data_IF_301481736754
#
_entry.id   IF_301481736754
#
_cell.length_a   1.000
_cell.length_b   1.000
_cell.length_c   1.000
_cell.angle_alpha   90.00
_cell.angle_beta   90.00
_cell.angle_gamma   90.00
#
_symmetry.space_group_name_H-M   'P 1'
#
loop_
_entity.id
_entity.type
_entity.pdbx_description
1 polymer ?
#
# COMPACT_ATOMS: atom_id res chain seq x y z
N UNK A 1 -2.18 -1.32 -0.29
CA UNK A 1 -3.43 -2.06 -0.26
C UNK A 1 -4.77 -1.12 -0.25
N UNK A 2 -5.55 -1.35 -1.43
CA UNK A 2 -6.55 -0.34 -1.67
C UNK A 2 -7.84 -0.80 -1.51
N UNK A 3 -8.97 -0.40 -0.72
CA UNK A 3 -10.00 -0.13 -0.28
C UNK A 3 -11.48 0.49 -1.32
N UNK A 4 -11.60 -0.86 -1.87
CA UNK A 4 -13.27 -0.66 -2.88
C UNK A 4 -13.95 -0.70 -2.46
N UNK A 5 -13.96 -1.58 -1.05
CA UNK A 5 -15.57 -1.50 0.14
C UNK A 5 -15.16 -2.27 1.16
N UNK A 6 -16.28 -1.51 1.94
CA UNK A 6 -15.61 -1.92 3.29
C UNK A 6 -17.14 -2.35 4.38
N UNK A 7 -16.96 -3.60 4.58
CA UNK A 7 -17.52 -3.97 5.30
C UNK A 7 -18.91 -3.68 6.72
N UNK A 8 -19.65 -3.81 7.03
CA UNK A 8 -20.64 -3.18 8.16
C UNK A 8 -19.88 -3.43 9.14
N UNK A 9 -19.30 -4.20 9.55
CA UNK A 9 -19.14 -5.25 11.02
C UNK A 9 -17.67 -5.47 10.44
N UNK A 10 -16.86 -5.29 11.50
CA UNK A 10 -15.30 -6.63 11.06
C UNK A 10 -14.78 -5.97 9.72
N UNK A 11 -13.54 -6.55 9.92
CA UNK A 11 -13.02 -6.42 8.16
C UNK A 11 -11.95 -5.10 8.27
N UNK A 12 -11.84 -5.23 9.67
CA UNK A 12 -10.58 -4.44 9.43
C UNK A 12 -9.14 -4.90 9.25
N UNK A 13 -7.54 -4.16 9.25
CA UNK A 13 -6.19 -4.30 8.82
C UNK A 13 -5.64 -4.23 10.35
N UNK A 14 -5.27 -5.73 10.93
CA UNK A 14 -4.87 -5.68 11.82
C UNK A 14 -3.02 -6.23 11.57
N UNK A 15 -2.05 -5.20 12.21
CA UNK A 15 -0.88 -4.98 12.22
C UNK A 15 -0.47 -5.50 13.71
N UNK A 16 -0.32 -6.84 14.24
CA UNK A 16 0.15 -7.35 15.45
C UNK A 16 0.97 -6.81 16.46
N UNK A 17 2.14 -6.97 15.59
CA UNK A 17 3.56 -6.49 15.63
C UNK A 17 3.82 -4.92 16.44
N UNK A 18 3.17 -4.59 16.33
CA UNK A 18 2.30 -2.97 16.39
C UNK A 18 1.59 -2.09 16.81
N UNK A 19 0.86 -3.44 17.37
CA UNK A 19 -0.69 -2.97 18.04
C UNK A 19 -1.38 -1.96 17.33
N UNK A 20 -1.73 -2.36 16.05
CA UNK A 20 -1.96 -0.91 14.97
C UNK A 20 -3.35 -1.96 14.64
N UNK A 21 -4.72 -1.42 14.50
CA UNK A 21 -5.34 -2.17 13.67
C UNK A 21 -6.19 -0.77 12.74
N UNK A 22 -6.30 -0.93 11.70
CA UNK A 22 -6.48 0.13 10.50
C UNK A 22 -8.09 -0.64 10.25
N UNK A 23 -8.90 0.90 10.27
CA UNK A 23 -10.71 0.22 10.11
C UNK A 23 -10.73 0.81 8.59
N UNK A 24 -10.74 0.20 7.26
CA UNK A 24 -11.04 1.66 6.17
C UNK A 24 -12.08 1.66 5.88
N UNK A 25 -11.92 2.88 4.99
CA UNK A 25 -13.54 3.22 3.98
C UNK A 25 -13.09 3.37 2.86
N UNK A 26 -13.78 3.13 2.08
CA UNK A 26 -14.16 2.99 0.44
C UNK A 26 -13.21 4.04 0.00
N UNK A 27 -12.09 3.74 -0.89
CA UNK A 27 -11.13 5.07 -1.36
C UNK A 27 -9.57 5.07 -0.36
N UNK A 28 -9.90 4.08 0.82
CA UNK A 28 -8.71 4.69 1.57
C UNK A 28 -7.44 3.23 1.12
N UNK A 29 -6.43 3.95 0.73
CA UNK A 29 -5.02 3.33 0.75
C UNK A 29 -4.17 2.92 1.83
N UNK A 30 -3.86 1.69 2.45
CA UNK A 30 -2.40 1.48 2.96
C UNK A 30 -1.25 0.95 2.67
N UNK A 31 -0.43 1.67 2.95
CA UNK A 31 0.87 1.43 2.29
C UNK A 31 2.05 1.24 3.33
N UNK A 32 2.48 0.07 3.36
CA UNK A 32 3.81 -0.60 4.02
C UNK A 32 4.76 -1.28 3.24
N UNK A 33 6.08 -1.38 4.25
CA UNK A 33 7.23 -2.24 3.29
C UNK A 33 7.37 -3.42 4.07
N UNK A 34 7.61 -4.54 3.36
CA UNK A 34 7.44 -5.74 3.72
C UNK A 34 9.26 -5.84 4.49
N UNK A 35 10.15 -5.10 3.43
CA UNK A 35 11.71 -5.38 3.84
C UNK A 35 12.14 -3.87 4.78
N UNK A 36 13.29 -4.43 6.16
CA UNK A 36 13.91 -2.93 6.22
C UNK A 36 14.92 -2.50 5.15
N UNK A 37 15.78 -1.41 5.86
CA UNK A 37 16.94 -0.86 4.58
C UNK A 37 18.25 -1.42 4.09
N UNK A 38 18.18 -2.77 5.11
CA UNK A 38 19.50 -3.56 4.81
C UNK A 38 18.59 -4.61 4.25
N UNK A 39 17.63 -5.27 3.60
CA UNK A 39 17.40 -5.74 3.28
C UNK A 39 16.72 -6.80 3.67
N UNK A 40 16.51 -6.90 4.98
CA UNK A 40 16.02 -7.66 5.67
C UNK A 40 14.16 -7.46 5.66
N UNK A 41 13.63 -8.27 6.94
CA UNK A 41 11.94 -8.62 6.75
C UNK A 41 11.77 -7.69 7.81
N UNK A 42 10.54 -7.37 7.39
CA UNK A 42 10.21 -6.06 8.36
C UNK A 42 9.12 -6.81 9.35
N UNK A 43 9.64 -6.78 10.35
CA UNK A 43 8.32 -7.79 11.31
C UNK A 43 7.80 -6.60 11.66
N UNK A 44 7.35 -5.61 11.45
CA UNK A 44 6.46 -4.39 11.75
C UNK A 44 5.07 -4.89 10.77
N UNK A 45 5.90 -5.35 9.50
CA UNK A 45 5.00 -6.11 8.46
C UNK A 45 3.97 -6.37 8.12
N UNK A 46 4.37 -7.50 9.61
CA UNK A 46 3.14 -8.66 9.54
C UNK A 46 1.90 -7.66 9.82
N UNK A 47 0.38 -8.29 9.04
CA UNK A 47 -0.52 -8.17 9.09
C UNK A 47 -1.41 -9.52 8.39
N UNK A 48 -2.70 -8.85 8.78
CA UNK A 48 -3.79 -10.26 8.38
C UNK A 48 -5.35 -8.95 8.24
N UNK A 49 -6.50 -9.71 7.61
CA UNK A 49 -7.81 -9.05 7.38
C UNK A 49 -8.18 -9.53 8.70
N UNK A 50 -8.90 -8.82 9.47
CA UNK A 50 -9.69 -9.24 10.52
C UNK A 50 -11.21 -10.02 9.74
N UNK A 51 -11.48 -10.70 10.69
CA UNK A 51 -12.87 -11.47 10.26
C UNK A 51 -14.15 -10.26 9.97
N UNK A 52 -15.05 -10.66 8.90
CA UNK A 52 -15.98 -9.49 8.48
C UNK A 52 -17.01 -10.23 8.68
N UNK A 53 -17.32 -9.38 9.81
CA UNK A 53 -18.88 -10.21 10.79
C UNK A 53 -20.13 -9.59 10.21
N UNK A 54 -20.08 -8.59 9.02
CA UNK A 54 -21.38 -8.12 8.60
C UNK A 54 -21.25 -7.54 7.59
N UNK A 55 -21.68 -8.08 6.01
CA UNK A 55 -21.22 -7.51 4.97
C UNK A 55 -20.18 -7.77 4.37
N UNK A 56 -19.72 -6.70 3.15
CA UNK A 56 -18.39 -7.30 2.41
C UNK A 56 -17.41 -6.33 2.40
N UNK A 57 -16.21 -7.26 2.66
CA UNK A 57 -14.82 -6.03 2.32
C UNK A 57 -14.34 -6.01 0.98
N UNK A 58 -13.89 -5.54 -0.15
CA UNK A 58 -12.96 -5.82 -1.32
C UNK A 58 -12.04 -5.06 -1.49
N UNK A 59 -10.57 -5.59 -1.00
CA UNK A 59 -9.64 -4.99 -1.00
C UNK A 59 -8.79 -5.24 -2.27
N UNK A 60 -7.97 -4.11 -3.02
CA UNK A 60 -7.11 -4.15 -4.13
C UNK A 60 -5.93 -4.37 -3.76
N UNK A 61 -4.30 -5.19 -3.82
CA UNK A 61 -3.19 -5.52 -3.28
C UNK A 61 -2.50 -5.46 -4.48
N UNK A 62 -1.43 -4.32 -4.21
CA UNK A 62 -0.37 -4.11 -5.32
C UNK A 62 1.03 -4.61 -4.58
N UNK A 63 1.49 -5.70 -5.18
CA UNK A 63 2.82 -6.10 -4.50
C UNK A 63 4.11 -5.43 -5.67
N UNK A 64 4.75 -4.34 -4.77
CA UNK A 64 5.89 -4.15 -5.64
C UNK A 64 7.08 -4.67 -4.90
N UNK A 65 8.07 -5.26 -6.50
CA UNK A 65 9.43 -5.58 -5.67
C UNK A 65 10.83 -4.46 -5.78
N UNK A 66 11.61 -5.17 -4.86
CA UNK A 66 12.65 -4.27 -5.14
C UNK A 66 13.62 -3.79 -6.47
N UNK A 67 13.84 -5.11 -6.53
CA UNK A 67 14.33 -5.36 -7.87
C UNK A 67 13.98 -4.42 -9.20
N UNK A 68 14.77 -3.35 -9.81
CA UNK A 68 14.62 -2.96 -11.21
C UNK A 68 13.74 -1.91 -10.74
N UNK A 69 14.28 -1.12 -9.46
CA UNK A 69 13.25 0.07 -8.24
C UNK A 69 14.92 0.63 -8.25
N UNK A 70 16.44 0.33 -8.37
CA UNK A 70 17.58 1.11 -7.89
C UNK A 70 17.92 2.64 -8.36
N UNK A 71 16.90 2.82 -9.80
CA UNK A 71 17.19 4.10 -10.15
C UNK A 71 15.95 5.29 -9.88
N UNK A 72 15.61 4.74 -8.94
CA UNK A 72 14.23 5.71 -8.38
C UNK A 72 15.04 5.72 -6.92
N UNK A 73 15.80 5.30 -6.33
CA UNK A 73 16.76 5.51 -5.00
C UNK A 73 17.90 6.31 -5.44
N UNK A 74 18.09 7.16 -4.17
CA UNK A 74 19.00 7.63 -3.89
C UNK A 74 20.03 6.13 -2.97
N UNK A 75 21.05 6.14 -3.32
CA UNK A 75 21.94 5.26 -2.27
C UNK A 75 22.21 5.38 -0.91
N UNK A 76 21.24 4.49 -0.10
CA UNK A 76 21.19 4.91 1.58
C UNK A 76 22.95 4.90 1.71
N UNK A 77 23.37 6.04 2.23
CA UNK A 77 24.59 6.47 2.56
C UNK A 77 24.95 6.02 4.24
N UNK A 78 23.93 5.70 4.91
CA UNK A 78 23.81 5.20 6.37
C UNK A 78 22.75 3.89 6.02
N UNK A 79 23.00 3.04 6.89
CA UNK A 79 22.10 1.62 7.37
C UNK A 79 21.08 2.15 7.77
N UNK A 80 20.84 3.52 8.86
CA UNK A 80 19.27 3.43 9.05
C UNK A 80 18.79 4.85 8.42
N UNK A 81 19.06 4.78 7.26
CA UNK A 81 18.53 5.68 6.15
C UNK A 81 17.24 5.34 5.84
N UNK A 82 15.87 5.86 5.85
CA UNK A 82 14.50 4.92 5.93
C UNK A 82 14.50 4.85 4.55
N UNK A 83 13.40 4.12 4.02
CA UNK A 83 13.10 4.59 2.70
C UNK A 83 11.87 5.05 2.44
N UNK A 84 12.67 6.16 1.15
CA UNK A 84 11.74 6.98 0.85
C UNK A 84 10.11 6.38 0.31
N UNK A 85 9.40 6.40 0.73
CA UNK A 85 7.94 6.15 0.63
C UNK A 85 7.27 7.20 -0.26
N UNK A 86 7.55 8.28 -0.53
CA UNK A 86 7.00 9.93 -0.84
C UNK A 86 7.03 9.42 -2.42
N UNK A 87 8.23 9.09 -2.99
CA UNK A 87 8.25 9.01 -4.78
C UNK A 87 7.12 7.56 -4.79
N UNK A 88 6.82 6.85 -4.27
CA UNK A 88 5.75 5.73 -4.44
C UNK A 88 4.53 5.88 -4.64
N UNK A 89 3.95 7.01 -3.15
CA UNK A 89 2.71 7.19 -2.87
C UNK A 89 2.28 8.61 -3.47
N UNK A 90 3.05 9.44 -3.70
CA UNK A 90 3.03 10.80 -4.31
C UNK A 90 3.71 11.12 -5.67
N UNK A 91 3.61 10.73 -6.68
CA UNK A 91 4.81 10.11 -8.13
C UNK A 91 4.68 11.94 -8.80
N UNK A 92 5.82 11.95 -8.65
CA UNK A 92 5.93 13.30 -9.61
C UNK A 92 5.04 13.73 -10.85
N UNK A 93 4.83 12.55 -11.53
CA UNK A 93 4.45 12.20 -12.70
C UNK A 93 2.38 12.62 -12.85
N UNK A 94 2.25 12.16 -10.97
CA UNK A 94 0.62 12.37 -10.92
C UNK A 94 0.32 13.85 -10.84
N UNK A 95 0.63 14.62 -11.94
CA UNK A 95 0.49 15.61 -11.62
C UNK A 95 -1.54 16.27 -11.28
N UNK A 96 -1.57 17.42 -10.33
CA UNK A 96 -2.99 18.09 -10.34
C UNK A 96 -3.84 17.93 -11.16
N UNK A 97 -3.33 18.23 -12.28
CA UNK A 97 -4.57 18.07 -13.52
C UNK A 97 -4.41 16.52 -14.68
N UNK A 98 -4.78 15.64 -14.16
CA UNK A 98 -5.46 14.25 -14.64
C UNK A 98 -6.21 14.67 -15.08
N UNK A 99 -6.82 14.88 -16.38
CA UNK A 99 -8.17 15.00 -16.85
C UNK A 99 -9.02 13.11 -16.77
N UNK A 100 -10.42 13.43 -16.10
CA UNK A 100 -10.92 12.27 -15.79
C UNK A 100 -11.41 11.77 -16.75
N UNK A 101 -10.66 11.50 -18.32
CA UNK A 101 -10.98 10.49 -19.39
C UNK A 101 -10.21 10.46 -19.67
N UNK A 102 -9.93 8.66 -19.88
CA UNK A 102 -10.57 7.44 -20.97
C UNK A 102 -11.27 6.54 -20.65
N UNK A 103 -11.91 5.96 -21.13
CA UNK A 103 -12.25 4.72 -21.16
C UNK A 103 -11.56 3.91 -21.70
N UNK A 104 -11.23 2.70 -20.97
CA UNK A 104 -11.28 1.04 -22.43
C UNK A 104 -11.81 1.14 -23.60
N UNK A 105 -11.25 1.85 -24.86
CA UNK A 105 -12.20 0.30 -25.76
C UNK A 105 -11.83 -0.46 -25.38
N UNK A 106 -12.61 -1.33 -25.12
CA UNK A 106 -12.96 -2.56 -25.29
C UNK A 106 -12.90 -2.94 -26.85
N UNK A 107 -11.75 -3.48 -27.67
CA UNK A 107 -12.03 -4.27 -29.13
C UNK A 107 -11.72 -3.61 -30.06
N UNK A 108 -10.51 -3.68 -31.05
CA UNK A 108 -10.27 -3.74 -32.28
C UNK A 108 -9.36 -4.70 -32.93
#
# INVERSE_FOLDING_TARGET
MVILKSADIGGGTIYPNIGVTFQPKPGDAVVWLNMNTDYGRSEGSLHGACPVVKGVKVGLTLWVRSHGQELRWNCPLKKEDPFPLEPLIQPKWLKKDWPLIYGFPLFG
#
